data_IF_601275480191
#
_entry.id   IF_601275480191
#
_cell.length_a   1.000
_cell.length_b   1.000
_cell.length_c   1.000
_cell.angle_alpha   90.00
_cell.angle_beta   90.00
_cell.angle_gamma   90.00
#
_symmetry.space_group_name_H-M   'P 1'
#
loop_
_entity.id
_entity.type
_entity.pdbx_description
1 polymer ?
#
# COMPACT_ATOMS: atom_id res chain seq x y z
N UNK A 1 -11.19 13.83 24.43
CA UNK A 1 -11.83 12.50 23.99
C UNK A 1 -10.95 11.01 24.23
N UNK A 2 -11.33 10.08 24.68
CA UNK A 2 -10.62 8.65 24.40
C UNK A 2 -9.50 8.57 23.69
N UNK A 3 -8.20 8.04 24.02
CA UNK A 3 -7.29 8.04 22.78
C UNK A 3 -7.67 7.23 21.39
N UNK A 4 -8.44 6.04 21.95
CA UNK A 4 -8.54 4.74 20.96
C UNK A 4 -9.92 5.50 20.47
N UNK A 5 -10.68 6.41 20.63
CA UNK A 5 -11.85 6.83 20.01
C UNK A 5 -11.28 7.77 19.28
N UNK A 6 -10.38 8.92 19.32
CA UNK A 6 -9.42 9.68 18.50
C UNK A 6 -8.51 9.18 17.74
N UNK A 7 -7.82 8.12 17.60
CA UNK A 7 -7.08 7.33 16.96
C UNK A 7 -8.31 6.19 15.78
N UNK A 8 -9.18 6.02 16.34
CA UNK A 8 -10.51 5.77 15.01
C UNK A 8 -10.95 6.13 14.56
N UNK A 9 -11.36 7.17 15.18
CA UNK A 9 -11.91 8.74 13.76
C UNK A 9 -10.78 8.68 12.49
N UNK A 10 -9.79 8.86 13.54
CA UNK A 10 -8.86 9.33 12.51
C UNK A 10 -8.41 8.50 10.95
N UNK A 11 -8.13 6.97 11.66
CA UNK A 11 -7.81 6.26 10.54
C UNK A 11 -8.84 5.81 9.81
N UNK A 12 -10.03 6.05 10.47
CA UNK A 12 -11.43 5.73 9.51
C UNK A 12 -11.81 7.11 8.59
N UNK A 13 -10.74 7.99 8.49
CA UNK A 13 -10.86 9.39 7.30
C UNK A 13 -9.63 8.72 6.89
N UNK A 14 -8.81 8.55 7.32
CA UNK A 14 -8.11 7.77 6.44
C UNK A 14 -8.44 6.77 5.65
N UNK A 15 -8.40 5.68 5.31
CA UNK A 15 -9.37 4.34 4.78
C UNK A 15 -10.42 5.07 3.72
N UNK A 16 -11.15 5.80 4.22
CA UNK A 16 -11.95 6.30 3.16
C UNK A 16 -11.11 7.30 1.61
N UNK A 17 -10.31 8.19 2.26
CA UNK A 17 -9.50 8.56 1.72
C UNK A 17 -8.73 8.03 0.12
N UNK A 18 -8.30 6.58 1.57
CA UNK A 18 -7.41 5.58 0.16
C UNK A 18 -8.19 4.70 -0.29
N UNK A 19 -9.71 4.46 -0.03
CA UNK A 19 -10.21 3.70 -0.88
C UNK A 19 -10.89 4.53 -2.35
N UNK A 20 -10.91 6.23 -1.82
CA UNK A 20 -11.10 6.88 -3.48
C UNK A 20 -10.41 6.52 -3.88
N UNK A 21 -9.26 7.20 -3.61
CA UNK A 21 -7.71 7.15 -4.51
C UNK A 21 -7.53 5.86 -4.69
N UNK A 22 -7.85 4.61 -4.34
CA UNK A 22 -7.75 3.45 -5.26
C UNK A 22 -8.53 3.50 -6.17
N UNK A 23 -9.81 3.26 -5.93
CA UNK A 23 -11.24 3.16 -7.21
C UNK A 23 -10.63 4.43 -8.33
N UNK A 24 -10.48 5.30 -7.46
CA UNK A 24 -10.17 6.84 -8.77
C UNK A 24 -9.04 6.22 -9.66
N UNK A 25 -7.48 6.10 -8.97
CA UNK A 25 -6.53 5.57 -9.77
C UNK A 25 -6.79 4.02 -10.35
N UNK A 26 -7.49 3.47 -10.16
CA UNK A 26 -7.59 2.02 -11.32
C UNK A 26 -8.99 2.29 -12.10
N UNK A 27 -9.82 3.13 -11.68
CA UNK A 27 -10.39 3.38 -13.12
C UNK A 27 -10.15 3.46 -14.69
N UNK A 28 -9.35 3.65 -14.81
CA UNK A 28 -8.83 4.19 -16.12
C UNK A 28 -8.44 3.06 -17.18
N UNK A 29 -7.85 1.89 -15.87
CA UNK A 29 -7.06 0.42 -16.67
C UNK A 29 -7.88 -0.28 -16.04
N UNK A 30 -8.43 -0.28 -15.44
CA UNK A 30 -9.21 -1.68 -14.67
C UNK A 30 -10.97 -1.68 -14.53
N UNK A 31 -11.31 -0.36 -13.70
CA UNK A 31 -12.89 -0.92 -13.50
C UNK A 31 -13.44 -0.01 -15.11
N UNK A 32 -13.28 1.18 -15.95
CA UNK A 32 -13.59 1.19 -17.05
C UNK A 32 -13.68 0.62 -18.28
N UNK A 33 -12.71 -0.12 -18.41
CA UNK A 33 -12.18 -1.52 -19.41
C UNK A 33 -13.32 -2.66 -18.93
N UNK A 34 -13.42 -2.86 -17.51
CA UNK A 34 -14.22 -4.08 -17.14
C UNK A 34 -15.51 -3.75 -17.76
N UNK A 35 -16.24 -2.59 -16.96
CA UNK A 35 -17.69 -2.38 -17.34
C UNK A 35 -17.79 -1.97 -18.55
N UNK A 36 -17.09 -1.55 -19.69
CA UNK A 36 -16.92 -1.30 -20.74
C UNK A 36 -17.25 -2.61 -21.97
N UNK A 37 -16.65 -3.73 -21.06
CA UNK A 37 -16.41 -5.21 -21.99
C UNK A 37 -15.43 -5.16 -22.46
N UNK A 38 -14.43 -4.28 -22.33
CA UNK A 38 -13.13 -4.47 -23.41
C UNK A 38 -12.31 -4.89 -22.42
N UNK A 39 -12.09 -5.03 -20.94
CA UNK A 39 -10.84 -5.21 -20.30
C UNK A 39 -10.11 -6.56 -20.64
N UNK A 40 -9.18 -6.29 -20.93
CA UNK A 40 -7.83 -7.33 -21.35
C UNK A 40 -7.08 -7.50 -20.21
N UNK A 41 -6.67 -8.54 -19.66
CA UNK A 41 -6.12 -8.82 -18.21
C UNK A 41 -4.85 -9.24 -18.35
N UNK A 42 -3.79 -8.13 -17.58
CA UNK A 42 -2.18 -8.78 -18.18
C UNK A 42 -1.96 -10.27 -17.67
N UNK A 43 -2.76 -10.30 -16.40
CA UNK A 43 -2.48 -11.68 -15.58
C UNK A 43 -3.42 -12.46 -15.20
N UNK A 44 -3.99 -13.74 -15.11
CA UNK A 44 -4.77 -14.50 -14.67
C UNK A 44 -5.23 -14.30 -13.22
N UNK A 45 -4.37 -13.67 -12.33
CA UNK A 45 -4.73 -13.07 -11.11
C UNK A 45 -4.85 -11.89 -10.94
N UNK A 46 -5.13 -11.20 -11.54
CA UNK A 46 -5.46 -9.64 -11.31
C UNK A 46 -6.86 -9.82 -11.02
N UNK A 47 -8.14 -10.36 -11.63
CA UNK A 47 -9.04 -9.95 -10.19
C UNK A 47 -9.25 -10.64 -9.13
N UNK A 48 -8.37 -11.73 -8.68
CA UNK A 48 -8.22 -11.99 -7.72
C UNK A 48 -7.77 -10.79 -6.70
N UNK A 49 -6.50 -10.40 -7.58
CA UNK A 49 -5.80 -9.80 -6.78
C UNK A 49 -6.68 -8.01 -6.47
N UNK A 50 -7.08 -7.67 -7.30
CA UNK A 50 -8.39 -6.35 -7.62
C UNK A 50 -9.35 -6.68 -6.25
N UNK A 51 -10.07 -7.79 -6.13
CA UNK A 51 -10.79 -8.15 -5.28
C UNK A 51 -10.35 -8.39 -3.69
N UNK A 52 -9.31 -8.72 -3.95
CA UNK A 52 -8.58 -8.97 -2.45
C UNK A 52 -8.04 -7.56 -1.92
N UNK A 53 -7.40 -6.93 -3.08
CA UNK A 53 -7.47 -5.15 -2.63
C UNK A 53 -8.37 -4.63 -2.04
N UNK A 54 -8.97 -4.61 -2.59
CA UNK A 54 -10.55 -4.29 -2.15
C UNK A 54 -11.10 -4.10 -0.72
N UNK A 55 -11.08 -5.53 -0.93
CA UNK A 55 -11.58 -6.15 0.80
C UNK A 55 -10.43 -5.39 1.42
N UNK A 56 -9.50 -5.27 1.65
CA UNK A 56 -8.38 -5.13 2.15
C UNK A 56 -8.51 -3.82 2.72
N UNK A 57 -8.62 -2.69 1.51
CA UNK A 57 -9.30 -1.21 2.08
C UNK A 57 -10.40 -1.54 2.78
N UNK A 58 -11.23 -1.86 2.89
CA UNK A 58 -12.52 -2.33 3.52
C UNK A 58 -12.45 -2.84 4.87
N UNK A 59 -11.67 -3.57 5.14
CA UNK A 59 -10.99 -4.10 6.82
C UNK A 59 -10.83 -3.03 6.84
N UNK A 60 -9.44 -2.11 6.77
CA UNK A 60 -9.19 -1.09 6.83
C UNK A 60 -9.91 0.05 7.46
N UNK A 61 -11.18 -0.06 6.99
CA UNK A 61 -12.00 1.18 6.74
C UNK A 61 -13.17 0.60 7.76
N UNK A 62 -13.19 -0.59 8.13
CA UNK A 62 -14.35 -1.40 8.75
C UNK A 62 -13.87 -1.24 10.45
N UNK A 63 -12.28 -2.21 10.42
CA UNK A 63 -11.90 -2.02 11.62
C UNK A 63 -11.92 -1.08 12.83
N UNK A 64 -11.65 -0.29 12.72
CA UNK A 64 -11.57 1.34 13.46
C UNK A 64 -13.56 2.08 13.58
N UNK A 65 -14.39 1.53 13.38
CA UNK A 65 -16.01 1.65 12.97
C UNK A 65 -16.23 0.44 14.30
N UNK A 66 -16.03 -0.25 13.99
CA UNK A 66 -16.33 -1.45 14.72
C UNK A 66 -15.84 -1.56 16.30
N UNK A 67 -14.61 -0.74 16.93
CA UNK A 67 -14.39 -0.18 17.90
C UNK A 67 -14.66 1.08 18.47
N UNK A 68 -15.10 2.09 17.17
CA UNK A 68 -16.23 3.21 17.39
C UNK A 68 -17.59 2.65 18.46
N UNK A 69 -17.92 1.39 17.75
CA UNK A 69 -19.39 0.65 18.19
C UNK A 69 -19.22 -0.18 19.53
N UNK A 70 -17.63 -0.15 19.88
CA UNK A 70 -17.70 -1.46 21.22
C UNK A 70 -17.96 -2.81 21.02
N UNK A 71 -17.94 -3.13 19.29
CA UNK A 71 -17.88 -4.06 18.74
C UNK A 71 -16.65 -5.16 18.56
N UNK A 72 -16.38 -5.44 19.86
CA UNK A 72 -15.06 -5.94 19.85
C UNK A 72 -15.29 -7.65 18.91
N UNK A 73 -15.83 -8.27 19.17
CA UNK A 73 -16.05 -9.39 18.59
C UNK A 73 -16.04 -9.70 16.94
N UNK A 74 -16.94 -8.61 16.53
CA UNK A 74 -17.03 -8.54 15.04
C UNK A 74 -15.80 -8.05 14.51
N UNK A 75 -14.77 -7.16 15.60
CA UNK A 75 -13.45 -6.72 14.97
C UNK A 75 -12.50 -7.75 15.11
N UNK A 76 -12.58 -8.47 16.19
CA UNK A 76 -11.58 -9.64 16.03
C UNK A 76 -12.17 -10.92 15.07
N UNK A 77 -13.58 -10.77 14.65
CA UNK A 77 -13.76 -11.88 13.71
C UNK A 77 -13.75 -11.24 12.17
N UNK A 78 -13.79 -10.17 11.90
CA UNK A 78 -13.24 -9.50 10.55
C UNK A 78 -11.43 -9.38 10.47
N UNK A 79 -10.92 -8.77 11.83
CA UNK A 79 -9.61 -9.68 11.55
C UNK A 79 -9.10 -10.78 11.15
N UNK A 80 -9.56 -11.20 11.74
CA UNK A 80 -9.05 -13.44 11.10
C UNK A 80 -9.24 -13.09 9.43
N UNK A 81 -10.69 -12.83 9.34
CA UNK A 81 -10.83 -12.54 8.04
C UNK A 81 -9.28 -12.28 6.76
N UNK A 82 -9.44 -10.84 7.64
CA UNK A 82 -8.54 -10.11 7.04
C UNK A 82 -6.99 -10.37 6.68
N UNK A 83 -6.60 -11.36 8.16
CA UNK A 83 -5.16 -12.33 7.81
C UNK A 83 -5.36 -13.08 6.33
N UNK A 84 -6.43 -13.50 6.06
CA UNK A 84 -6.61 -14.38 4.71
C UNK A 84 -6.46 -13.52 3.60
N UNK A 85 -7.06 -12.24 3.39
CA UNK A 85 -7.35 -11.27 2.81
C UNK A 85 -5.75 -10.60 2.35
N UNK A 86 -4.97 -10.39 3.37
CA UNK A 86 -3.60 -9.55 3.19
C UNK A 86 -2.99 -11.15 2.57
N UNK A 87 -3.08 -12.56 3.10
CA UNK A 87 -2.40 -13.31 2.21
C UNK A 87 -2.55 -13.09 1.00
N UNK A 88 -3.90 -13.03 0.49
CA UNK A 88 -4.58 -13.47 -1.26
C UNK A 88 -3.49 -11.73 -1.49
N UNK A 89 -3.95 -10.85 -1.00
CA UNK A 89 -3.33 -9.95 -1.81
C UNK A 89 -2.27 -9.38 -1.83
N UNK A 90 -1.23 -10.19 -1.02
CA UNK A 90 0.64 -10.31 -1.52
C UNK A 90 0.78 -11.21 -2.35
N UNK A 91 0.27 -12.23 -2.39
CA UNK A 91 0.42 -13.69 -2.64
C UNK A 91 -0.19 -13.34 -4.42
N UNK A 92 -1.31 -13.09 -4.94
CA UNK A 92 -1.56 -12.69 -5.85
C UNK A 92 -0.80 -10.82 -6.69
N UNK A 93 -0.26 -10.33 -5.78
CA UNK A 93 0.64 -8.90 -6.21
C UNK A 93 1.92 -9.80 -6.35
N UNK A 94 2.41 -10.77 -6.14
CA UNK A 94 3.56 -11.13 -6.52
C UNK A 94 3.61 -11.86 -7.86
N UNK A 95 2.67 -12.53 -8.05
CA UNK A 95 2.02 -13.18 -8.91
C UNK A 95 2.12 -12.51 -10.49
N UNK A 96 1.60 -11.79 -10.06
CA UNK A 96 1.29 -10.62 -11.31
C UNK A 96 2.76 -9.95 -11.44
N UNK A 97 3.74 -9.58 -10.48
CA UNK A 97 4.84 -8.96 -10.96
C UNK A 97 5.69 -9.72 -11.18
N UNK A 98 5.68 -11.26 -11.29
CA UNK A 98 6.30 -12.22 -11.96
C UNK A 98 6.01 -13.07 -13.39
N UNK A 99 4.66 -12.66 -13.57
CA UNK A 99 3.73 -12.62 -14.82
C UNK A 99 4.43 -11.30 -15.97
N UNK A 100 4.65 -10.25 -15.28
CA UNK A 100 5.31 -9.06 -16.26
C UNK A 100 6.79 -8.88 -16.33
N UNK A 101 7.33 -10.34 -16.10
CA UNK A 101 8.85 -10.27 -16.54
C UNK A 101 8.87 -11.31 -17.83
N UNK A 102 10.39 -11.25 -18.34
CA UNK A 102 11.42 -9.97 -18.01
C UNK A 102 10.50 -8.78 -18.66
N UNK A 103 10.99 -7.78 -17.83
CA UNK A 103 10.94 -6.43 -18.47
C UNK A 103 11.58 -6.15 -19.82
N UNK A 104 11.53 -5.64 -20.58
CA UNK A 104 11.79 -5.04 -21.85
C UNK A 104 13.61 -4.17 -21.49
N UNK A 105 14.30 -4.56 -22.31
CA UNK A 105 15.57 -3.92 -22.16
C UNK A 105 15.57 -2.69 -22.30
N UNK A 106 16.23 -1.74 -21.99
CA UNK A 106 16.13 -0.05 -21.95
C UNK A 106 14.98 0.01 -21.63
N UNK A 107 13.63 -0.06 -20.85
CA UNK A 107 12.41 0.27 -20.33
C UNK A 107 12.83 0.65 -18.64
N UNK A 108 13.41 1.58 -18.51
CA UNK A 108 13.65 2.05 -17.31
C UNK A 108 12.83 2.49 -16.71
N UNK A 109 11.49 3.69 -16.94
CA UNK A 109 10.68 3.58 -16.29
C UNK A 109 9.63 2.11 -15.57
N UNK A 110 9.62 1.05 -16.58
CA UNK A 110 9.08 0.04 -16.17
C UNK A 110 9.99 -1.20 -14.99
N UNK A 111 11.18 -0.90 -14.99
CA UNK A 111 12.39 -1.42 -14.20
C UNK A 111 12.22 -0.52 -12.86
N UNK A 112 12.07 0.50 -12.82
CA UNK A 112 11.68 0.98 -11.80
C UNK A 112 10.24 1.45 -10.89
N UNK A 113 9.49 0.89 -11.96
CA UNK A 113 7.87 0.62 -11.13
C UNK A 113 7.90 -0.92 -11.19
N UNK A 114 8.42 -2.02 -11.54
CA UNK A 114 8.58 -3.19 -10.58
C UNK A 114 9.42 -3.03 -9.51
N UNK A 115 10.45 -2.16 -9.51
CA UNK A 115 11.54 -2.55 -8.10
C UNK A 115 10.64 -1.58 -6.84
N UNK A 116 10.19 -0.53 -7.25
CA UNK A 116 9.00 0.26 -6.15
C UNK A 116 8.38 -0.70 -5.66
N UNK A 117 7.15 -1.26 -6.72
CA UNK A 117 6.13 -2.27 -5.90
C UNK A 117 6.56 -3.32 -5.01
N UNK A 118 7.91 -4.28 -5.45
CA UNK A 118 8.26 -5.05 -5.13
C UNK A 118 9.02 -4.22 -3.64
N UNK A 119 9.43 -3.68 -3.79
CA UNK A 119 10.41 -3.05 -2.40
C UNK A 119 9.61 -2.39 -1.09
N UNK A 120 9.09 -1.14 -2.27
CA UNK A 120 7.79 -0.18 -1.09
C UNK A 120 6.83 -0.85 -0.83
N UNK A 121 6.43 -1.76 -2.01
CA UNK A 121 4.85 -2.03 -1.95
C UNK A 121 5.00 -3.47 -0.94
N UNK A 122 5.23 -4.76 -1.71
CA UNK A 122 5.11 -6.13 -0.95
C UNK A 122 6.49 -5.89 -0.14
N UNK A 123 7.20 -5.29 0.11
CA UNK A 123 8.74 -5.22 0.96
C UNK A 123 8.21 -4.58 2.45
N UNK A 124 7.08 -3.62 2.35
CA UNK A 124 7.02 -2.80 3.16
C UNK A 124 5.06 -3.80 3.73
N UNK A 125 4.39 -3.54 2.94
CA UNK A 125 3.31 -4.20 3.02
C UNK A 125 2.93 -5.83 4.16
N UNK A 126 4.00 -6.73 3.56
CA UNK A 126 3.98 -8.28 4.27
C UNK A 126 4.52 -8.18 5.77
N UNK A 127 5.99 -7.60 5.91
CA UNK A 127 6.15 -7.43 7.18
C UNK A 127 5.37 -6.27 8.20
N UNK A 128 4.60 -5.67 7.57
CA UNK A 128 3.80 -4.81 8.36
C UNK A 128 2.78 -5.13 8.81
N UNK A 129 2.16 -6.23 8.46
CA UNK A 129 1.19 -6.87 8.51
C UNK A 129 1.41 -7.93 9.65
N UNK A 130 2.44 -8.90 9.32
CA UNK A 130 3.13 -9.89 9.88
C UNK A 130 3.38 -9.55 11.65
N UNK A 131 3.48 -8.24 12.07
CA UNK A 131 4.50 -7.28 12.77
C UNK A 131 2.81 -7.12 13.69
N UNK A 132 1.88 -6.18 13.04
CA UNK A 132 0.74 -6.10 13.17
C UNK A 132 -0.14 -7.36 13.93
N UNK A 133 -0.01 -8.28 13.25
CA UNK A 133 -0.77 -9.15 13.91
C UNK A 133 0.28 -10.28 15.68
N UNK A 134 1.88 -9.66 15.56
CA UNK A 134 2.64 -10.15 16.56
C UNK A 134 2.38 -8.91 17.54
N UNK A 135 2.20 -7.79 17.19
CA UNK A 135 1.71 -6.83 18.69
C UNK A 135 0.50 -6.64 18.48
N UNK A 136 -0.78 -7.18 18.14
CA UNK A 136 -1.77 -7.08 18.36
C UNK A 136 -2.74 -6.70 19.77
N UNK A 137 -1.84 -6.74 20.81
CA UNK A 137 -2.08 -6.62 22.26
C UNK A 137 -1.77 -5.38 22.41
N UNK A 138 -0.86 -4.87 21.77
CA UNK A 138 0.26 -3.29 21.78
C UNK A 138 -0.78 -2.81 20.87
N UNK A 139 -1.71 -1.81 21.19
CA UNK A 139 -3.10 -1.17 20.45
C UNK A 139 -2.46 -0.18 19.35
N UNK A 140 -1.26 0.70 20.44
CA UNK A 140 -0.58 1.79 19.92
C UNK A 140 0.09 1.49 18.35
N UNK A 141 1.34 -0.31 18.54
CA UNK A 141 1.93 -1.00 17.78
C UNK A 141 0.87 -1.15 16.31
N UNK A 142 -0.17 -2.02 16.90
CA UNK A 142 -0.76 -2.44 16.04
C UNK A 142 -1.46 -1.39 14.57
N UNK A 143 -2.51 -0.06 15.35
CA UNK A 143 -2.30 0.63 14.67
C UNK A 143 -1.83 1.22 13.37
N UNK A 144 -0.58 1.44 13.76
CA UNK A 144 0.50 2.28 13.21
C UNK A 144 0.66 1.30 12.36
N UNK A 145 1.13 -0.15 12.44
CA UNK A 145 1.85 -1.18 11.31
C UNK A 145 0.53 -1.35 10.41
N UNK A 146 -1.05 -1.39 10.63
CA UNK A 146 -2.21 -1.94 9.93
C UNK A 146 -2.20 -0.39 9.30
N UNK A 147 -1.75 0.91 9.63
CA UNK A 147 -1.99 2.19 8.87
C UNK A 147 -0.39 1.75 7.59
N UNK A 148 0.64 1.65 8.86
CA UNK A 148 2.13 1.02 7.58
C UNK A 148 1.96 0.00 6.38
N UNK A 149 1.16 -1.05 6.89
CA UNK A 149 0.72 -1.93 5.62
C UNK A 149 -0.18 -1.55 4.61
N UNK A 150 -1.35 -0.93 4.74
CA UNK A 150 -1.94 -0.31 3.83
C UNK A 150 -1.48 0.96 2.80
N UNK A 151 -0.90 1.68 3.82
CA UNK A 151 -0.26 3.12 2.94
C UNK A 151 0.57 2.50 2.17
N UNK A 152 1.49 1.76 2.18
CA UNK A 152 2.28 1.34 1.39
C UNK A 152 1.97 0.64 0.06
N UNK A 153 0.60 0.31 0.10
CA UNK A 153 0.16 0.19 -1.53
C UNK A 153 -0.74 1.54 -2.20
N UNK A 154 -0.47 2.74 -1.25
CA UNK A 154 -0.87 3.50 -2.05
C UNK A 154 -0.05 3.98 -3.25
N UNK A 155 1.30 4.11 -3.20
CA UNK A 155 1.69 4.76 -4.61
C UNK A 155 1.22 4.13 -6.02
N UNK A 156 0.64 2.92 -5.76
CA UNK A 156 0.34 2.68 -7.09
C UNK A 156 -1.06 2.90 -7.53
N UNK A 157 -2.30 3.03 -7.14
CA UNK A 157 -3.32 3.68 -7.62
C UNK A 157 -2.80 5.70 -8.07
N UNK A 158 -2.02 6.13 -6.93
CA UNK A 158 -2.18 7.85 -6.94
C UNK A 158 -0.94 8.12 -8.24
N UNK A 159 0.16 6.88 -8.57
CA UNK A 159 0.49 7.00 -9.91
C UNK A 159 0.19 7.09 -10.81
N UNK A 160 -1.27 6.03 -10.90
CA UNK A 160 -2.10 5.97 -12.14
C UNK A 160 -2.78 7.47 -12.18
N UNK A 161 -2.92 8.15 -11.05
CA UNK A 161 -3.81 9.36 -11.26
C UNK A 161 -2.66 10.23 -12.06
N UNK A 162 -1.63 10.50 -11.55
CA UNK A 162 -0.74 11.60 -12.31
C UNK A 162 -0.37 10.72 -13.80
N UNK A 163 -0.44 9.75 -14.02
CA UNK A 163 -0.07 9.49 -15.22
C UNK A 163 -1.66 9.41 -16.82
N UNK A 164 -2.55 8.89 -15.92
CA UNK A 164 -4.02 8.64 -16.03
C UNK A 164 -4.74 10.18 -17.02
N UNK A 165 -4.85 10.70 -15.48
CA UNK A 165 -5.59 12.07 -15.68
C UNK A 165 -4.52 13.07 -15.72
N UNK A 166 -3.68 13.25 -15.70
CA UNK A 166 -2.47 14.13 -15.42
C UNK A 166 -1.36 14.69 -16.45
N UNK A 167 -1.38 13.27 -16.84
CA UNK A 167 -0.40 13.06 -18.22
C UNK A 167 0.92 12.96 -18.25
N UNK A 168 1.07 12.86 -17.12
CA UNK A 168 2.66 13.21 -16.01
C UNK A 168 3.17 11.68 -16.89
N UNK A 169 4.52 11.72 -17.54
CA UNK A 169 5.17 10.32 -17.73
C UNK A 169 5.83 9.80 -16.53
N UNK A 170 5.78 8.54 -17.10
CA UNK A 170 6.23 7.23 -15.65
C UNK A 170 7.30 7.71 -15.12
N UNK A 171 8.19 8.20 -15.85
CA UNK A 171 9.78 8.66 -15.47
C UNK A 171 9.59 9.84 -14.34
N UNK A 172 9.09 11.08 -15.01
CA UNK A 172 8.61 12.30 -14.02
C UNK A 172 7.50 11.87 -12.78
N UNK A 173 6.65 10.79 -13.05
CA UNK A 173 5.64 10.71 -11.99
C UNK A 173 6.54 9.72 -10.92
N UNK A 174 7.80 9.33 -11.08
CA UNK A 174 8.85 8.32 -10.10
C UNK A 174 9.27 9.54 -8.76
N UNK A 175 9.56 10.37 -9.02
CA UNK A 175 9.84 11.19 -7.92
C UNK A 175 8.95 11.93 -6.79
N UNK A 176 7.33 11.85 -7.70
CA UNK A 176 6.50 12.77 -7.26
C UNK A 176 5.58 11.55 -6.19
N UNK A 177 5.87 10.24 -7.45
CA UNK A 177 5.23 9.07 -6.47
C UNK A 177 6.12 8.56 -5.20
N UNK A 178 7.37 8.76 -5.16
CA UNK A 178 8.53 8.68 -3.73
C UNK A 178 8.11 9.85 -2.63
N UNK A 179 8.01 10.76 -2.88
CA UNK A 179 7.83 11.92 -1.93
C UNK A 179 6.64 12.10 -1.44
N UNK A 180 5.58 11.50 -2.43
CA UNK A 180 3.57 11.27 -1.74
C UNK A 180 3.76 9.99 -0.87
N UNK A 181 4.80 9.03 -1.22
CA UNK A 181 4.98 7.46 -0.02
C UNK A 181 5.81 8.64 1.47
N UNK A 182 6.93 9.19 1.23
CA UNK A 182 7.15 9.59 2.43
C UNK A 182 6.29 10.50 2.94
N UNK A 183 5.38 11.28 2.56
CA UNK A 183 4.82 12.26 3.15
C UNK A 183 3.54 11.56 3.87
N UNK A 184 3.23 10.00 3.18
CA UNK A 184 2.25 8.96 4.23
C UNK A 184 2.59 8.54 5.30
N UNK A 185 4.22 8.70 5.70
CA UNK A 185 4.88 8.12 6.51
C UNK A 185 5.08 8.66 7.05
N UNK A 186 5.42 10.28 6.94
CA UNK A 186 6.00 11.25 7.87
C UNK A 186 4.40 11.48 8.40
N UNK A 187 3.22 11.36 8.50
CA UNK A 187 2.30 11.68 8.61
C UNK A 187 1.74 10.76 9.88
N UNK A 188 2.29 9.85 10.38
CA UNK A 188 2.40 8.88 11.56
C UNK A 188 3.15 9.35 12.56
N UNK A 189 3.94 9.79 12.98
CA UNK A 189 5.01 10.84 13.33
C UNK A 189 4.30 11.75 13.53
N UNK A 190 4.28 12.83 13.18
CA UNK A 190 3.19 14.28 12.97
C UNK A 190 2.17 14.13 13.85
N UNK A 191 1.10 13.08 13.40
CA UNK A 191 -0.19 12.61 13.78
C UNK A 191 0.06 12.16 15.12
N UNK A 192 1.08 11.67 15.69
CA UNK A 192 1.45 11.27 17.15
C UNK A 192 1.66 12.64 17.37
N UNK A 193 2.67 13.51 17.48
CA UNK A 193 3.35 14.62 18.12
C UNK A 193 1.90 15.22 18.49
N UNK A 194 1.99 15.58 17.48
CA UNK A 194 0.24 16.85 17.04
C UNK A 194 -1.00 16.04 18.21
N UNK A 195 -1.30 14.74 18.41
CA UNK A 195 -2.98 14.60 19.15
C UNK A 195 -2.55 13.91 20.03
N UNK A 196 -1.03 13.36 20.21
CA UNK A 196 -0.91 12.62 21.84
C UNK A 196 0.45 13.13 22.63
N UNK A 197 0.80 14.38 22.20
CA UNK A 197 1.83 15.01 22.51
C UNK A 197 3.50 14.27 22.46
N UNK A 198 3.50 13.02 22.29
CA UNK A 198 4.88 12.49 22.03
C UNK A 198 4.70 11.55 20.80
N UNK A 199 5.75 11.08 20.25
CA UNK A 199 5.93 9.93 18.80
C UNK A 199 5.92 8.82 19.19
N UNK A 200 5.15 7.91 18.71
CA UNK A 200 5.16 6.05 19.33
C UNK A 200 6.69 5.95 18.78
N UNK A 201 7.46 4.94 19.26
CA UNK A 201 8.73 4.72 18.37
C UNK A 201 8.30 3.53 17.12
N UNK A 202 7.21 3.30 17.03
CA UNK A 202 6.90 2.74 16.00
C UNK A 202 6.82 3.37 14.53
N UNK A 203 5.74 4.91 15.11
CA UNK A 203 5.79 5.82 13.78
C UNK A 203 7.03 6.03 13.55
N UNK A 204 8.29 5.70 14.10
CA UNK A 204 9.68 6.50 13.65
C UNK A 204 10.16 5.49 13.13
N UNK A 205 10.03 4.32 13.28
CA UNK A 205 10.39 2.88 12.99
C UNK A 205 9.92 3.08 11.28
N UNK A 206 8.58 3.26 10.98
CA UNK A 206 7.96 3.05 10.14
C UNK A 206 8.20 4.13 9.18
N UNK A 207 8.27 5.48 9.84
CA UNK A 207 8.92 6.18 8.58
C UNK A 207 10.45 6.06 8.25
N UNK A 208 11.61 5.77 9.02
CA UNK A 208 12.44 5.46 8.31
C UNK A 208 12.39 3.95 7.24
N UNK A 209 11.61 2.34 7.94
CA UNK A 209 11.68 1.98 6.38
C UNK A 209 11.16 2.67 5.40
N UNK A 210 10.30 3.29 5.48
CA UNK A 210 9.94 4.08 4.08
C UNK A 210 10.39 4.76 3.33
N UNK A 211 12.09 5.49 4.13
CA UNK A 211 12.86 6.18 3.26
C UNK A 211 14.05 5.17 3.03
N UNK A 212 14.55 4.21 3.95
CA UNK A 212 15.26 3.38 3.57
C UNK A 212 14.72 2.22 2.45
N UNK A 213 13.67 1.89 2.33
CA UNK A 213 12.92 1.42 0.68
C UNK A 213 13.01 2.20 0.08
N UNK A 214 12.53 3.67 -0.26
CA UNK A 214 13.31 4.67 -1.28
C UNK A 214 14.59 4.79 -2.08
N UNK A 215 15.17 4.84 -0.61
CA UNK A 215 16.80 4.66 -0.74
C UNK A 215 17.12 3.19 -1.69
N UNK A 216 16.70 2.18 -1.18
CA UNK A 216 16.94 0.79 -1.84
C UNK A 216 16.63 1.14 -3.11
N UNK A 217 15.38 1.41 -3.88
CA UNK A 217 14.85 1.60 -5.08
C UNK A 217 15.81 2.34 -5.89
N UNK A 218 16.23 3.85 -5.14
CA UNK A 218 17.53 4.35 -6.03
C UNK A 218 18.40 3.73 -6.25
N UNK A 219 18.49 3.00 -4.99
CA UNK A 219 20.06 1.57 -5.34
C UNK A 219 20.25 0.64 -6.57
N UNK A 220 19.05 0.03 -6.84
CA UNK A 220 18.50 -1.50 -7.62
C UNK A 220 18.30 -0.56 -8.73
N UNK A 221 17.53 0.55 -9.14
CA UNK A 221 16.98 0.93 -10.11
C UNK A 221 18.39 1.24 -10.79
N UNK A 222 19.86 1.40 -10.66
CA UNK A 222 21.06 1.59 -10.98
C UNK A 222 21.90 0.59 -10.85
N UNK A 223 21.41 -0.25 -10.63
CA UNK A 223 22.19 -1.51 -10.53
C UNK A 223 22.31 -2.65 -11.23
N UNK A 224 23.31 -2.60 -12.21
CA UNK A 224 23.34 -3.52 -13.71
C UNK A 224 22.81 -4.55 -13.65
N UNK A 225 23.18 -5.33 -12.30
CA UNK A 225 22.84 -7.17 -12.30
C UNK A 225 21.48 -6.77 -11.52
N UNK A 226 21.06 -5.72 -11.19
CA UNK A 226 19.17 -5.96 -10.52
C UNK A 226 18.46 -6.25 -12.10
N UNK A 227 19.43 -5.08 -12.72
CA UNK A 227 18.39 -4.94 -14.09
C UNK A 227 18.39 -5.94 -14.75
N UNK A 228 19.99 -6.77 -15.00
CA UNK A 228 19.87 -8.01 -15.56
C UNK A 228 19.03 -9.20 -15.55
N UNK A 229 18.80 -9.39 -14.16
CA UNK A 229 17.47 -9.69 -13.68
C UNK A 229 16.77 -9.86 -14.20
N UNK A 230 16.08 -8.51 -14.07
CA UNK A 230 14.57 -8.10 -14.52
C UNK A 230 14.63 -8.46 -15.96
N UNK A 231 15.26 -7.95 -17.01
CA UNK A 231 15.36 -8.12 -18.63
C UNK A 231 15.82 -9.36 -18.74
N UNK A 232 16.23 -10.14 -18.33
CA UNK A 232 16.75 -11.53 -18.43
C UNK A 232 17.93 -11.83 -19.03
N UNK A 233 18.65 -10.95 -19.11
CA UNK A 233 19.71 -10.39 -20.09
C UNK A 233 20.91 -11.26 -18.79
#
# INVERSE_FOLDING_TARGET
MDRIRTDAVAVSAVAIVFLVVAVIGFTPRYFGPLFAGGYQSPSAWMHVHVISSLLWLMVFLVQPLLILRKNFDRHRLVGRAGLLIAVMTALTGIAIQLDLLPVVPGDTGNVAAFTARFTAGLGIFIPAVAFAVVYRRRTAWHLRLMYLATMSLMPSPFGRILIHYLGIPLDAAGPIIGLFNVSLAAALPIYDKLVHGKVERISWIAFVAVLAAGAMIGFLTNNASWIDLLTGQ
#
